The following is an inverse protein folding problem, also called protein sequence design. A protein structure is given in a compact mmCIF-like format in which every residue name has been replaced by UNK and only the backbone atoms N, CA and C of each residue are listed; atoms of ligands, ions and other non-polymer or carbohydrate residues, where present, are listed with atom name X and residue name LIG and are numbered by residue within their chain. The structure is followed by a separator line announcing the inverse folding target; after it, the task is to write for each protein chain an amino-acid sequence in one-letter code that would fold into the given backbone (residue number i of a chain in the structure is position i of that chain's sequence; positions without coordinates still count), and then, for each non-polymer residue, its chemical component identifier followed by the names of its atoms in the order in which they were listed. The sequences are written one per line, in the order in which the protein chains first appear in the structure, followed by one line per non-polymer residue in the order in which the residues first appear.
data_IF_475629309292
#
_entry.id   IF_475629309292
#
_cell.length_a   1.000
_cell.length_b   1.000
_cell.length_c   1.000
_cell.angle_alpha   90.00
_cell.angle_beta   90.00
_cell.angle_gamma   90.00
#
_symmetry.space_group_name_H-M   'P 1'
#
loop_
_entity.id
_entity.type
_entity.pdbx_description
1 polymer ?
#
# COMPACT_ATOMS: atom_id res chain seq x y z
N UNK A 1 2.68 -23.13 -19.48
CA UNK A 1 3.20 -21.60 -18.98
C UNK A 1 3.38 -20.43 -19.75
N UNK A 2 2.75 -19.13 -19.84
CA UNK A 2 3.10 -18.38 -20.65
C UNK A 2 3.68 -17.58 -19.95
N UNK A 3 5.32 -17.20 -19.79
CA UNK A 3 5.96 -16.30 -18.99
C UNK A 3 5.04 -14.96 -19.29
N UNK A 4 4.33 -14.20 -18.63
CA UNK A 4 3.77 -12.92 -18.59
C UNK A 4 4.82 -11.80 -18.01
N UNK A 5 5.02 -11.17 -19.40
CA UNK A 5 5.84 -10.39 -19.26
C UNK A 5 5.35 -9.57 -18.12
N UNK A 6 6.45 -8.97 -17.60
CA UNK A 6 6.85 -8.44 -16.47
C UNK A 6 5.76 -7.37 -15.95
N UNK A 7 5.56 -6.81 -17.37
CA UNK A 7 4.97 -5.63 -17.22
C UNK A 7 3.58 -5.52 -17.46
N UNK A 8 2.87 -6.73 -17.49
CA UNK A 8 1.18 -7.18 -17.85
C UNK A 8 1.12 -7.52 -16.32
N UNK A 9 2.10 -8.42 -15.87
CA UNK A 9 1.96 -8.73 -14.12
C UNK A 9 1.80 -7.10 -13.55
N UNK A 10 2.08 -6.27 -13.41
CA UNK A 10 1.67 -5.00 -12.81
C UNK A 10 0.73 -4.51 -13.24
N UNK A 11 0.11 -4.36 -14.17
CA UNK A 11 -0.98 -4.22 -14.60
C UNK A 11 -2.61 -4.81 -14.18
N UNK A 12 -2.26 -6.64 -13.84
CA UNK A 12 -3.04 -7.26 -13.68
C UNK A 12 -3.35 -6.45 -12.02
N UNK A 13 -2.12 -6.53 -11.35
CA UNK A 13 -2.38 -5.76 -9.75
C UNK A 13 -2.85 -4.71 -9.60
N UNK A 14 -2.39 -3.31 -10.94
CA UNK A 14 -3.38 -2.28 -10.50
C UNK A 14 -4.32 -2.08 -11.08
N UNK A 15 -5.17 -3.12 -12.37
CA UNK A 15 -6.33 -2.98 -12.74
C UNK A 15 -7.22 -4.36 -12.42
N UNK A 16 -7.94 -4.24 -12.65
CA UNK A 16 -8.87 -5.98 -13.07
C UNK A 16 -8.05 -6.45 -14.03
N UNK A 17 -7.49 -7.55 -13.98
CA UNK A 17 -7.47 -8.76 -14.97
C UNK A 17 -8.82 -9.04 -15.97
N UNK A 18 -8.82 -9.25 -17.46
CA UNK A 18 -9.89 -9.43 -18.51
C UNK A 18 -10.17 -10.14 -18.08
N UNK A 19 -9.87 -11.55 -17.59
CA UNK A 19 -10.09 -13.02 -17.00
C UNK A 19 -9.85 -13.12 -15.78
N UNK A 20 -10.65 -13.32 -14.88
CA UNK A 20 -10.97 -13.98 -13.76
C UNK A 20 -9.32 -14.64 -13.35
N UNK A 21 -8.57 -14.48 -12.35
CA UNK A 21 -7.06 -15.26 -12.54
C UNK A 21 -7.62 -16.59 -11.74
N UNK A 22 -7.29 -17.89 -12.48
CA UNK A 22 -7.67 -18.84 -11.59
C UNK A 22 -6.33 -19.49 -10.78
N UNK A 23 -5.07 -18.93 -10.52
CA UNK A 23 -4.30 -19.10 -9.32
C UNK A 23 -3.41 -17.86 -9.19
N UNK A 24 -2.96 -18.29 -8.60
CA UNK A 24 -1.84 -17.15 -7.93
C UNK A 24 -0.56 -16.53 -9.78
N UNK A 25 -0.54 -15.19 -9.30
CA UNK A 25 0.43 -14.82 -10.13
C UNK A 25 1.92 -14.84 -9.53
N UNK A 26 2.57 -15.78 -9.84
CA UNK A 26 3.59 -16.76 -9.50
C UNK A 26 5.24 -15.27 -10.21
N UNK A 27 4.60 -14.70 -10.42
CA UNK A 27 5.49 -13.68 -11.03
C UNK A 27 5.78 -12.12 -10.36
N UNK A 28 4.59 -11.98 -9.53
CA UNK A 28 4.42 -10.77 -9.05
C UNK A 28 5.04 -10.94 -7.75
N UNK A 29 4.49 -12.29 -6.66
CA UNK A 29 5.10 -12.37 -5.71
C UNK A 29 6.55 -13.33 -5.29
N UNK A 30 6.38 -13.99 -5.64
CA UNK A 30 7.81 -15.05 -5.40
C UNK A 30 9.25 -15.20 -6.31
N UNK A 31 8.32 -15.04 -7.66
CA UNK A 31 10.02 -15.63 -8.44
C UNK A 31 10.50 -14.47 -8.74
N UNK A 32 10.19 -13.11 -8.88
CA UNK A 32 10.79 -12.15 -8.77
C UNK A 32 11.28 -11.31 -7.52
N UNK A 33 11.44 -12.19 -6.84
CA UNK A 33 11.60 -11.40 -5.05
C UNK A 33 11.16 -9.72 -4.91
N UNK A 34 10.00 -9.84 -5.20
CA UNK A 34 9.21 -8.12 -4.80
C UNK A 34 9.71 -7.38 -5.75
N UNK A 35 10.82 -7.68 -6.61
CA UNK A 35 10.81 -6.74 -8.05
C UNK A 35 9.71 -5.58 -8.52
N UNK A 36 8.80 -6.13 -8.74
CA UNK A 36 7.83 -6.06 -9.59
C UNK A 36 6.96 -4.82 -8.53
N UNK A 37 7.37 -5.05 -7.35
CA UNK A 37 6.61 -3.97 -6.17
C UNK A 37 7.18 -2.99 -6.38
N UNK A 38 8.97 -3.19 -6.34
CA UNK A 38 9.93 -2.24 -6.14
C UNK A 38 9.33 -1.03 -7.61
N UNK A 39 9.55 -2.02 -8.84
CA UNK A 39 9.17 -0.73 -9.51
C UNK A 39 8.16 0.13 -10.17
N UNK A 40 6.88 -0.70 -9.22
CA UNK A 40 5.67 -0.26 -9.17
C UNK A 40 5.90 1.28 -8.72
N UNK A 41 6.63 1.06 -6.71
CA UNK A 41 6.49 2.01 -6.76
C UNK A 41 8.01 3.43 -7.22
N UNK A 42 8.91 3.08 -7.70
CA UNK A 42 9.55 3.83 -9.11
C UNK A 42 8.43 4.63 -9.94
N UNK A 43 7.98 3.61 -10.18
CA UNK A 43 6.90 4.30 -11.61
C UNK A 43 6.09 5.31 -11.09
N UNK A 44 5.51 5.04 -9.58
CA UNK A 44 4.65 6.20 -8.97
C UNK A 44 5.56 7.10 -8.54
N UNK A 45 7.00 7.13 -8.29
CA UNK A 45 7.98 8.23 -7.68
C UNK A 45 7.67 9.16 -9.25
N UNK A 46 8.27 8.46 -10.64
CA UNK A 46 8.54 8.94 -11.90
C UNK A 46 6.94 9.69 -11.98
N UNK A 47 5.98 8.96 -11.68
CA UNK A 47 4.63 9.88 -12.07
C UNK A 47 4.73 11.17 -11.24
N UNK A 48 5.10 11.44 -9.85
CA UNK A 48 5.07 12.63 -9.04
C UNK A 48 6.17 13.57 -9.60
N UNK A 49 6.98 13.01 -9.98
CA UNK A 49 8.03 14.15 -10.55
C UNK A 49 8.01 14.49 -11.76
N UNK A 50 6.77 13.86 -12.91
CA UNK A 50 6.30 14.31 -13.82
C UNK A 50 5.28 15.61 -13.90
N UNK A 51 4.75 15.85 -12.35
CA UNK A 51 3.78 16.80 -11.62
C UNK A 51 4.10 18.13 -12.04
N UNK A 52 4.05 18.73 -12.89
CA UNK A 52 4.79 20.60 -12.77
C UNK A 52 4.49 21.18 -11.89
N UNK A 53 5.51 21.60 -11.22
CA UNK A 53 5.64 22.58 -9.96
C UNK A 53 4.91 23.44 -10.13
N UNK A 54 4.61 23.91 -10.67
CA UNK A 54 3.87 25.32 -10.83
C UNK A 54 2.42 25.17 -10.88
N UNK A 55 1.45 23.79 -10.63
CA UNK A 55 0.44 23.73 -10.59
C UNK A 55 0.22 22.71 -9.69
N UNK A 56 0.93 22.09 -8.87
CA UNK A 56 1.38 21.26 -7.64
C UNK A 56 1.09 21.83 -6.10
N UNK A 57 0.02 21.73 -5.52
CA UNK A 57 0.11 21.99 -3.98
C UNK A 57 1.07 21.55 -3.20
N UNK A 58 1.49 22.13 -2.25
CA UNK A 58 2.37 21.80 -1.59
C UNK A 58 2.44 20.50 -0.48
N UNK A 59 1.45 19.80 -0.55
CA UNK A 59 1.43 18.44 -0.18
C UNK A 59 2.00 17.07 -0.83
N UNK A 60 2.36 17.63 -2.22
CA UNK A 60 3.00 16.49 -3.13
C UNK A 60 4.34 16.59 -2.80
N UNK A 61 5.20 17.68 -2.26
CA UNK A 61 6.53 18.04 -1.80
C UNK A 61 6.87 16.67 -0.56
N UNK A 62 5.76 16.82 0.35
CA UNK A 62 5.52 15.45 1.15
C UNK A 62 5.39 14.45 0.55
N UNK A 63 4.36 14.02 -0.09
CA UNK A 63 4.45 13.12 -0.74
C UNK A 63 5.43 12.29 -1.56
N UNK A 64 6.44 13.54 -2.45
CA UNK A 64 7.50 13.09 -3.34
C UNK A 64 8.82 12.54 -2.10
N UNK A 65 8.70 13.00 -0.77
CA UNK A 65 9.75 13.04 0.46
C UNK A 65 9.67 11.49 1.03
N UNK A 66 7.93 11.16 1.19
CA UNK A 66 7.65 9.84 1.67
C UNK A 66 7.83 8.58 0.68
N UNK A 67 7.57 8.76 -0.24
CA UNK A 67 7.84 7.59 -1.55
C UNK A 67 9.21 7.80 -1.91
N UNK A 68 10.00 8.61 -1.99
CA UNK A 68 11.56 8.82 -2.04
C UNK A 68 11.98 8.09 -1.13
N UNK A 69 11.91 8.13 0.51
CA UNK A 69 11.86 7.62 1.61
C UNK A 69 11.70 6.24 1.88
N UNK A 70 10.72 5.96 1.08
CA UNK A 70 9.92 4.25 1.24
C UNK A 70 10.74 3.36 0.34
N UNK A 71 10.94 4.41 -1.05
CA UNK A 71 11.82 3.07 -2.17
C UNK A 71 13.40 3.04 -1.80
N UNK A 72 13.82 3.96 -0.84
CA UNK A 72 15.01 4.01 -0.08
C UNK A 72 15.33 2.34 0.54
N UNK A 73 13.96 2.29 1.47
CA UNK A 73 14.07 0.67 2.25
C UNK A 73 13.53 -0.41 1.77
N UNK A 74 12.39 0.02 1.13
CA UNK A 74 11.96 -0.92 0.33
C UNK A 74 12.66 -1.66 -0.70
N UNK A 75 13.47 -1.29 -1.03
CA UNK A 75 15.07 -2.15 -1.61
C UNK A 75 15.58 -3.09 -1.01
N UNK A 76 15.72 -4.00 -1.12
CA UNK A 76 15.91 -5.08 -0.45
C UNK A 76 17.64 -4.97 -0.25
N UNK A 77 18.48 -4.42 -1.20
CA UNK A 77 20.17 -4.23 -1.51
C UNK A 77 20.12 -2.81 -0.30
N UNK A 78 19.18 -1.96 -0.20
CA UNK A 78 19.22 -1.28 0.79
C UNK A 78 19.04 -1.14 2.22
N UNK A 79 18.35 -2.14 2.25
CA UNK A 79 17.39 -2.69 4.03
C UNK A 79 18.30 -2.87 4.67
N UNK A 80 19.47 -2.11 4.90
CA UNK A 80 20.27 -2.04 6.14
C UNK A 80 19.68 -1.55 7.58
N UNK A 81 20.35 -1.88 8.46
CA UNK A 81 20.18 -1.11 10.04
C UNK A 81 20.56 0.08 10.02
N UNK A 82 21.91 0.54 9.38
CA UNK A 82 22.36 1.76 8.77
C UNK A 82 21.79 2.39 8.19
N UNK A 83 20.80 2.28 6.81
CA UNK A 83 20.03 2.82 6.51
C UNK A 83 18.67 3.16 7.00
N UNK A 84 17.90 2.59 7.57
CA UNK A 84 16.50 2.37 8.46
C UNK A 84 17.30 3.36 9.47
N UNK A 85 18.11 3.46 10.43
CA UNK A 85 18.44 4.62 11.42
C UNK A 85 18.36 5.74 10.89
N UNK A 86 19.37 5.72 9.92
CA UNK A 86 19.27 7.27 8.86
C UNK A 86 18.11 8.25 8.49
N UNK A 87 17.33 7.19 8.07
CA UNK A 87 16.08 7.41 7.09
C UNK A 87 15.36 7.80 8.25
N UNK A 88 14.78 7.37 9.31
CA UNK A 88 14.23 7.39 10.53
C UNK A 88 14.42 8.48 11.25
N UNK A 89 15.92 8.46 11.52
CA UNK A 89 16.58 10.08 12.31
C UNK A 89 16.40 11.27 11.48
N UNK A 90 16.30 10.79 9.95
CA UNK A 90 16.19 12.50 9.34
C UNK A 90 14.99 12.91 9.13
N UNK A 91 14.00 12.07 9.66
CA UNK A 91 12.38 12.26 9.54
C UNK A 91 11.90 13.47 10.41
N UNK A 92 11.25 14.64 10.05
CA UNK A 92 10.94 15.67 10.55
C UNK A 92 9.49 16.01 10.62
N UNK A 93 9.38 17.23 11.58
CA UNK A 93 7.59 17.22 12.22
C UNK A 93 6.77 17.26 10.81
N UNK A 94 5.88 16.10 10.84
CA UNK A 94 5.19 16.12 9.26
C UNK A 94 5.14 15.65 8.44
N UNK A 95 6.62 14.49 8.49
CA UNK A 95 6.92 13.98 7.39
C UNK A 95 6.15 12.35 7.94
N UNK A 96 6.55 11.43 6.96
CA UNK A 96 5.82 10.46 6.50
C UNK A 96 6.63 9.14 6.27
N UNK A 97 6.78 7.87 6.92
CA UNK A 97 7.67 6.61 6.64
C UNK A 97 6.59 5.82 6.50
N UNK A 98 6.40 4.86 5.20
CA UNK A 98 5.60 4.11 5.14
C UNK A 98 6.95 3.10 5.28
N UNK A 99 6.71 1.72 5.50
CA UNK A 99 7.45 0.29 5.65
C UNK A 99 6.21 -1.09 5.20
N UNK A 100 6.59 -1.31 4.60
CA UNK A 100 6.18 -2.97 4.20
C UNK A 100 7.00 -4.21 3.94
N UNK A 101 6.35 -4.79 5.11
CA UNK A 101 6.91 -6.09 5.38
C UNK A 101 6.16 -7.13 4.84
N UNK A 102 6.64 -7.55 3.29
CA UNK A 102 5.97 -8.54 2.47
C UNK A 102 5.74 -10.15 3.49
N UNK A 103 7.33 -10.15 4.30
CA UNK A 103 7.41 -11.62 4.59
C UNK A 103 7.19 -11.83 6.05
N UNK A 104 5.97 -10.71 6.71
CA UNK A 104 5.20 -10.97 7.96
C UNK A 104 3.91 -10.41 7.68
N UNK A 105 3.02 -10.15 5.96
CA UNK A 105 2.25 -9.90 5.78
C UNK A 105 1.85 -8.32 6.18
N UNK A 106 2.66 -7.79 6.66
CA UNK A 106 2.04 -6.37 7.60
C UNK A 106 2.95 -5.27 6.70
N UNK A 107 1.95 -3.66 7.32
CA UNK A 107 2.52 -2.95 6.87
C UNK A 107 2.56 -1.92 8.75
N UNK A 108 3.80 -0.66 8.58
CA UNK A 108 3.04 0.27 9.23
C UNK A 108 3.48 1.43 8.41
N UNK A 109 2.99 2.64 9.04
CA UNK A 109 3.07 3.80 8.78
C UNK A 109 3.57 4.24 10.02
N UNK A 110 4.77 5.07 10.36
CA UNK A 110 5.38 5.86 10.99
C UNK A 110 5.22 7.27 10.48
N UNK A 111 4.74 7.96 11.38
CA UNK A 111 4.02 9.68 11.32
C UNK A 111 4.96 10.78 12.44
N UNK A 112 5.66 11.66 11.85
CA UNK A 112 6.28 12.78 13.01
C UNK A 112 5.16 13.83 13.11
N UNK A 113 4.81 13.50 14.26
CA UNK A 113 3.64 14.60 14.64
C UNK A 113 4.09 16.14 14.29
N UNK A 114 3.24 17.14 14.02
CA UNK A 114 3.83 18.49 14.23
C UNK A 114 3.52 18.62 15.52
N UNK A 115 2.20 18.46 16.46
CA UNK A 115 2.25 18.62 17.85
C UNK A 115 1.52 17.28 18.36
N UNK A 116 2.53 16.96 19.58
CA UNK A 116 3.61 17.62 20.07
C UNK A 116 5.22 16.86 19.28
N UNK A 117 5.82 17.45 18.81
CA UNK A 117 6.97 17.48 17.92
C UNK A 117 7.73 16.71 18.91
N UNK A 118 8.40 15.69 18.62
CA UNK A 118 9.02 14.20 18.76
C UNK A 118 8.09 13.50 19.29
N UNK A 119 7.00 13.31 19.56
CA UNK A 119 6.61 11.92 19.80
C UNK A 119 5.57 11.31 18.46
N UNK A 120 6.34 10.56 17.69
CA UNK A 120 5.24 9.55 16.89
C UNK A 120 4.36 8.99 17.14
N UNK A 121 3.62 9.37 15.63
CA UNK A 121 2.52 7.63 15.48
C UNK A 121 3.12 6.85 14.72
N UNK A 122 2.60 5.56 15.05
CA UNK A 122 2.72 4.21 14.22
C UNK A 122 0.94 3.79 14.38
N UNK A 123 1.02 3.67 12.81
CA UNK A 123 -0.07 3.19 12.49
C UNK A 123 0.67 1.39 11.78
N UNK A 124 -0.25 0.72 12.43
CA UNK A 124 0.48 -0.52 11.97
C UNK A 124 -1.30 -1.45 11.21
N UNK A 125 -1.54 -2.40 10.09
CA UNK A 125 -2.07 -3.16 9.60
C UNK A 125 -1.52 -4.55 9.07
N UNK A 126 -2.37 -5.53 8.75
CA UNK A 126 -2.30 -6.60 8.30
C UNK A 126 -2.89 -6.22 6.44
N UNK A 127 -1.81 -6.73 5.97
CA UNK A 127 -2.43 -6.25 4.07
C UNK A 127 -2.76 -6.72 3.24
N UNK A 128 -2.75 -8.55 3.24
CA UNK A 128 -3.45 -9.62 2.41
C UNK A 128 -4.17 -10.40 4.05
N UNK A 129 -5.40 -10.59 3.07
CA UNK A 129 -6.46 -11.62 3.90
C UNK A 129 -5.94 -12.82 4.03
N UNK A 130 -5.97 -14.09 4.63
CA UNK A 130 -6.35 -15.47 4.53
C UNK A 130 -6.92 -16.18 3.68
N UNK A 131 -6.44 -17.29 3.26
CA UNK A 131 -7.32 -17.88 1.83
C UNK A 131 -8.58 -18.00 2.09
N UNK A 132 -8.96 -18.76 3.42
CA UNK A 132 -10.51 -18.63 4.25
C UNK A 132 -11.25 -17.77 3.80
N UNK A 133 -10.51 -16.37 4.38
CA UNK A 133 -11.63 -15.44 4.03
C UNK A 133 -11.66 -14.68 2.70
N UNK A 134 -10.92 -15.44 1.55
CA UNK A 134 -10.71 -14.65 0.27
C UNK A 134 -11.61 -15.22 -0.21
N UNK A 135 -11.50 -17.21 -0.14
CA UNK A 135 -12.45 -17.92 -0.67
C UNK A 135 -13.86 -18.09 -0.12
N UNK A 136 -14.37 -17.91 1.03
CA UNK A 136 -15.24 -19.01 1.75
C UNK A 136 -16.58 -17.31 1.75
N UNK A 137 -16.39 -15.93 0.94
CA UNK A 137 -17.37 -14.99 1.15
C UNK A 137 -17.30 -14.66 -0.78
N UNK A 138 -18.98 -14.32 -0.46
CA UNK A 138 -19.75 -14.21 -1.35
C UNK A 138 -19.51 -12.60 -1.83
N UNK A 139 -18.92 -11.68 -0.56
CA UNK A 139 -19.56 -10.28 -0.70
C UNK A 139 -17.45 -10.07 -0.51
N UNK A 140 -17.31 -8.95 -1.11
CA UNK A 140 -16.35 -8.18 -1.09
C UNK A 140 -15.78 -8.16 0.68
N UNK A 141 -14.78 -8.19 0.98
CA UNK A 141 -14.08 -8.23 2.42
C UNK A 141 -13.94 -6.80 2.19
N UNK A 142 -14.20 -6.40 3.58
CA UNK A 142 -14.43 -4.61 4.29
C UNK A 142 -13.28 -4.32 5.07
N UNK A 143 -12.28 -3.93 5.03
CA UNK A 143 -11.45 -3.49 6.31
C UNK A 143 -11.33 -1.68 6.32
N UNK A 144 -11.10 -1.78 7.58
CA UNK A 144 -10.97 -0.17 7.95
C UNK A 144 -9.86 0.34 8.26
N UNK A 145 -9.33 1.33 7.90
CA UNK A 145 -7.69 2.08 7.62
C UNK A 145 -7.69 3.62 8.89
N UNK A 146 -6.65 4.19 8.67
CA UNK A 146 -5.79 3.16 9.60
C UNK A 146 -6.59 1.92 10.95
N UNK A 147 -5.88 0.79 11.11
CA UNK A 147 -6.38 -0.07 11.92
C UNK A 147 -5.87 0.25 13.09
N UNK A 148 -5.01 -0.09 14.61
CA UNK A 148 -4.51 1.13 15.18
C UNK A 148 -3.58 1.57 15.00
N UNK A 149 -3.00 2.68 15.81
CA UNK A 149 -2.35 3.76 15.80
C UNK A 149 -1.69 3.86 16.91
N UNK A 150 -0.65 4.02 17.75
CA UNK A 150 0.21 3.99 18.51
C UNK A 150 0.53 5.55 18.89
N UNK A 151 1.17 5.87 19.60
CA UNK A 151 1.68 7.32 20.00
C UNK A 151 3.03 6.90 21.08
N UNK A 152 4.25 6.89 20.12
CA UNK A 152 5.39 6.88 21.24
C UNK A 152 5.73 8.17 21.61
N UNK A 153 6.82 7.76 23.66
CA UNK A 153 7.03 9.17 23.95
C UNK A 153 8.08 9.87 23.42
N UNK A 154 9.23 9.01 22.59
CA UNK A 154 10.23 9.87 21.96
C UNK A 154 10.50 9.10 20.57
N UNK A 155 10.35 10.01 19.63
CA UNK A 155 11.30 9.69 18.41
C UNK A 155 12.78 8.42 18.55
N UNK A 156 13.24 8.54 19.24
CA UNK A 156 14.87 8.03 19.70
C UNK A 156 14.49 6.78 19.55
N UNK A 157 13.34 6.13 19.83
CA UNK A 157 12.81 4.85 20.39
C UNK A 157 12.87 4.06 19.13
N UNK A 158 12.54 4.64 17.75
CA UNK A 158 12.95 3.97 16.35
C UNK A 158 14.04 3.71 15.85
N UNK A 159 15.21 4.37 16.04
CA UNK A 159 16.53 4.66 15.96
C UNK A 159 17.31 4.00 16.91
N UNK A 160 16.98 2.76 17.45
CA UNK A 160 17.78 2.25 18.60
C UNK A 160 18.03 0.91 17.80
N UNK A 161 19.51 0.50 17.56
CA UNK A 161 19.89 -1.01 17.05
C UNK A 161 19.01 -2.07 17.21
N UNK A 162 18.24 -2.60 18.42
CA UNK A 162 17.42 -3.53 18.22
C UNK A 162 16.42 -3.29 17.77
N UNK A 163 15.78 -2.03 17.48
CA UNK A 163 14.43 -2.06 17.18
C UNK A 163 14.68 -2.05 15.56
N UNK A 164 15.95 -1.33 14.91
CA UNK A 164 15.74 -1.38 13.26
C UNK A 164 16.62 -2.57 12.94
N UNK A 165 17.28 -3.56 13.47
CA UNK A 165 17.79 -5.12 13.69
C UNK A 165 15.75 -6.16 13.57
N UNK A 166 15.41 -5.79 14.25
CA UNK A 166 13.75 -6.40 14.29
C UNK A 166 13.04 -6.12 13.17
N UNK A 167 13.11 -5.13 12.54
CA UNK A 167 12.31 -3.99 11.46
C UNK A 167 13.14 -5.15 10.27
N UNK A 168 14.62 -4.63 10.19
CA UNK A 168 15.16 -5.78 9.02
C UNK A 168 14.98 -6.51 9.04
N UNK A 169 14.98 -8.05 10.02
CA UNK A 169 14.51 -9.28 10.63
C UNK A 169 13.03 -9.20 9.61
N UNK A 170 12.39 -8.53 10.61
CA UNK A 170 11.13 -8.96 9.59
C UNK A 170 10.52 -8.54 8.14
N UNK A 171 11.19 -7.81 7.50
CA UNK A 171 11.28 -7.33 6.16
C UNK A 171 11.69 -8.64 5.53
N UNK A 172 12.93 -9.48 5.81
CA UNK A 172 13.60 -10.55 4.83
C UNK A 172 13.30 -11.88 5.46
N UNK A 173 13.17 -11.92 6.73
CA UNK A 173 12.29 -13.51 6.94
C UNK A 173 10.65 -13.41 7.62
N UNK A 174 10.51 -14.90 7.15
CA UNK A 174 8.79 -15.00 7.69
C UNK A 174 9.44 -15.82 8.96
N UNK A 175 8.29 -15.23 9.97
CA UNK A 175 8.89 -15.85 11.07
C UNK A 175 7.72 -16.98 11.15
N UNK A 176 6.08 -16.45 11.06
CA UNK A 176 5.45 -17.91 10.76
C UNK A 176 4.37 -17.94 10.10
N UNK A 177 4.16 -19.36 9.72
CA UNK A 177 3.12 -19.68 8.77
C UNK A 177 1.51 -19.86 9.67
N UNK A 178 0.64 -19.77 9.13
CA UNK A 178 -0.50 -20.80 9.76
C UNK A 178 -0.17 -21.93 9.85
N UNK A 179 -0.55 -22.97 10.74
CA UNK A 179 -0.71 -24.58 11.05
C UNK A 179 -1.36 -25.12 10.38
N UNK A 180 -1.57 -26.47 10.02
CA UNK A 180 -2.98 -26.91 9.41
C UNK A 180 -2.56 -28.23 9.74
N UNK A 181 -3.10 -29.41 10.19
CA UNK A 181 -3.11 -30.41 10.62
C UNK A 181 -3.69 -31.66 9.70
N UNK A 182 -2.55 -32.77 9.31
CA UNK A 182 -3.35 -33.67 8.63
C UNK A 182 -2.64 -34.49 9.04
N UNK A 183 -3.60 -36.23 9.82
CA UNK A 183 -2.81 -37.23 10.03
C UNK A 183 -2.29 -37.00 11.60
N UNK A 184 -2.41 -36.48 12.57
CA UNK A 184 -2.19 -35.93 13.41
C UNK A 184 -1.13 -35.09 13.70
N UNK A 185 -0.30 -34.64 12.13
CA UNK A 185 1.10 -34.13 12.41
C UNK A 185 0.39 -32.29 12.02
N UNK A 186 1.27 -31.55 12.51
CA UNK A 186 0.97 -30.09 12.36
C UNK A 186 2.24 -30.04 11.73
N UNK A 187 1.99 -29.33 10.33
CA UNK A 187 2.57 -28.56 9.38
C UNK A 187 2.58 -26.76 9.24
N UNK A 188 3.65 -26.57 8.91
CA UNK A 188 3.34 -24.94 8.66
C UNK A 188 2.82 -25.32 6.74
N UNK A 189 1.45 -24.44 6.80
CA UNK A 189 1.03 -24.00 5.50
C UNK A 189 1.11 -22.56 4.78
N UNK A 190 2.36 -23.28 3.61
CA UNK A 190 3.03 -22.26 3.13
C UNK A 190 2.33 -21.73 2.15
N UNK A 191 1.67 -21.94 1.90
CA UNK A 191 0.54 -21.69 0.53
C UNK A 191 -0.35 -20.39 1.44
N UNK A 192 -0.21 -20.52 2.65
CA UNK A 192 -1.29 -19.11 3.22
C UNK A 192 0.06 -17.70 3.34
N UNK A 193 -0.84 -17.10 3.78
CA UNK A 193 -0.21 -15.70 4.16
C UNK A 193 0.16 -15.54 5.86
N UNK A 194 1.39 -15.13 5.75
CA UNK A 194 2.04 -15.25 7.01
C UNK A 194 1.38 -14.16 8.10
N UNK A 195 1.87 -14.43 9.34
CA UNK A 195 0.65 -13.85 10.12
C UNK A 195 1.49 -13.08 10.48
N UNK A 196 0.40 -11.38 10.77
CA UNK A 196 1.28 -10.14 11.14
C UNK A 196 1.06 -9.94 12.16
N UNK A 197 0.58 -10.49 13.06
CA UNK A 197 1.23 -10.27 14.75
C UNK A 197 2.10 -9.95 15.34
N UNK A 198 3.59 -10.35 14.87
CA UNK A 198 5.16 -9.81 15.32
C UNK A 198 5.07 -8.42 14.80
N UNK A 199 4.33 -8.09 13.58
CA UNK A 199 4.86 -6.29 13.48
C UNK A 199 3.81 -5.81 14.03
N UNK A 200 2.25 -6.22 14.12
CA UNK A 200 1.20 -5.51 14.17
C UNK A 200 0.65 -5.63 15.45
N UNK A 201 1.84 -6.39 16.22
CA UNK A 201 0.95 -6.05 17.78
C UNK A 201 2.45 -6.56 18.78
N UNK A 202 3.11 -7.69 18.28
CA UNK A 202 4.60 -7.91 19.40
C UNK A 202 5.55 -7.01 19.12
N UNK A 203 5.88 -6.30 18.11
CA UNK A 203 6.65 -4.87 18.13
C UNK A 203 6.49 -4.27 18.50
N UNK A 204 5.19 -3.81 18.73
CA UNK A 204 4.68 -2.23 19.07
C UNK A 204 4.46 -2.63 20.34
N UNK A 205 4.41 -3.63 21.49
CA UNK A 205 4.15 -3.83 22.56
C UNK A 205 5.76 -3.66 23.46
N UNK A 206 6.87 -4.08 22.41
CA UNK A 206 8.56 -3.43 23.24
C UNK A 206 8.59 -2.42 22.97
N UNK A 207 7.93 -1.39 22.69
CA UNK A 207 8.14 0.02 22.42
C UNK A 207 7.84 0.64 23.82
N UNK A 208 8.80 1.12 24.78
CA UNK A 208 8.81 2.15 25.94
C UNK A 208 7.37 2.97 26.06
N UNK A 209 6.70 2.82 27.30
CA UNK A 209 5.57 4.24 27.25
C UNK A 209 4.58 4.07 26.15
N UNK A 210 4.17 3.36 25.54
CA UNK A 210 3.58 3.57 23.79
C UNK A 210 2.10 3.43 24.48
N UNK A 211 1.45 4.91 23.76
CA UNK A 211 -0.30 4.65 24.10
C UNK A 211 -1.49 4.84 23.09
N UNK A 212 -2.19 4.16 23.26
CA UNK A 212 -3.18 4.05 22.06
C UNK A 212 -3.50 5.51 21.53
N UNK A 213 -4.39 5.56 20.29
CA UNK A 213 -4.39 6.83 20.28
C UNK A 213 -6.37 6.48 19.63
N UNK A 214 -6.72 5.23 19.46
CA UNK A 214 -7.86 4.95 18.95
C UNK A 214 -8.81 5.03 19.91
N UNK A 215 -8.71 5.83 20.73
CA UNK A 215 -9.72 6.13 21.84
C UNK A 215 -10.58 7.49 21.60
N UNK A 216 -10.31 7.93 20.48
CA UNK A 216 -10.74 9.34 20.08
C UNK A 216 -11.64 9.43 18.74
N UNK A 217 -12.73 9.89 19.57
CA UNK A 217 -13.63 9.87 17.84
C UNK A 217 -13.02 11.20 16.89
N UNK A 218 -12.19 11.37 17.49
CA UNK A 218 -11.72 12.05 15.69
C UNK A 218 -10.44 11.25 15.07
N UNK A 219 -10.58 10.19 14.89
CA UNK A 219 -9.29 9.39 14.21
C UNK A 219 -10.37 9.28 12.79
N UNK A 220 -9.44 9.77 12.06
CA UNK A 220 -9.50 9.37 10.52
C UNK A 220 -9.64 8.25 10.01
N UNK A 221 -10.74 7.16 9.91
CA UNK A 221 -11.21 6.27 9.28
C UNK A 221 -11.47 6.02 7.91
N UNK A 222 -10.78 5.38 7.01
CA UNK A 222 -11.70 5.35 5.95
C UNK A 222 -12.14 3.46 5.49
N UNK A 223 -13.00 3.01 4.60
CA UNK A 223 -13.28 1.53 3.77
C UNK A 223 -12.13 1.97 3.13
N UNK A 224 -11.76 0.41 2.69
CA UNK A 224 -11.05 0.00 1.59
C UNK A 224 -11.80 -1.60 1.45
N UNK A 225 -12.35 -1.82 0.22
CA UNK A 225 -12.72 -3.41 -0.61
C UNK A 225 -11.41 -4.56 -0.91
N UNK A 226 -11.43 -5.44 -0.32
CA UNK A 226 -10.58 -6.55 -0.59
C UNK A 226 -11.67 -6.76 -1.98
N UNK A 227 -10.62 -6.83 -2.92
CA UNK A 227 -11.04 -7.43 -4.22
C UNK A 227 -10.40 -8.49 -4.95
N UNK A 228 -10.21 -9.50 -4.10
CA UNK A 228 -9.56 -10.88 -4.26
C UNK A 228 -10.10 -11.85 -4.62
N UNK A 229 -11.58 -11.77 -4.36
CA UNK A 229 -12.75 -12.73 -4.52
C UNK A 229 -12.43 -13.77 -6.06
N UNK A 230 -11.69 -14.60 -5.60
CA UNK A 230 -11.79 -15.39 -7.04
C UNK A 230 -12.26 -17.02 -6.69
N UNK A 231 -12.64 -17.09 -8.07
CA UNK A 231 -13.07 -18.35 -8.47
C UNK A 231 -12.05 -19.32 -8.40
N UNK A 232 -10.96 -19.64 -7.41
CA UNK A 232 -10.75 -20.96 -7.20
C UNK A 232 -10.87 -21.82 -8.42
N UNK A 233 -10.63 -22.28 -9.93
CA UNK A 233 -11.51 -22.91 -10.36
C UNK A 233 -11.06 -24.29 -10.43
N UNK A 234 -10.01 -24.84 -9.81
CA UNK A 234 -9.23 -26.10 -9.82
C UNK A 234 -9.00 -26.14 -8.22
N UNK A 235 -9.11 -27.52 -7.67
CA UNK A 235 -8.66 -28.24 -6.81
C UNK A 235 -7.00 -28.14 -6.55
N UNK A 236 -6.46 -28.27 -7.99
CA UNK A 236 -5.11 -28.29 -8.16
C UNK A 236 -4.36 -26.95 -7.92
N UNK A 237 -4.85 -25.67 -7.51
CA UNK A 237 -3.95 -24.61 -7.59
C UNK A 237 -3.36 -24.58 -6.04
N UNK A 238 -2.11 -23.66 -6.27
CA UNK A 238 -1.62 -24.64 -4.97
C UNK A 238 -1.82 -23.15 -4.16
N UNK A 239 -2.30 -22.01 -4.92
CA UNK A 239 -2.89 -20.76 -3.74
C UNK A 239 -3.59 -20.05 -4.54
N UNK A 240 -4.71 -19.11 -3.92
CA UNK A 240 -5.38 -17.91 -4.89
C UNK A 240 -4.37 -16.94 -5.41
N UNK A 241 -5.19 -16.39 -6.63
CA UNK A 241 -4.79 -15.20 -6.88
C UNK A 241 -5.06 -14.06 -5.64
N UNK A 242 -3.58 -12.96 -5.36
CA UNK A 242 -3.90 -12.14 -4.54
C UNK A 242 -3.67 -10.68 -5.11
N UNK A 243 -4.25 -9.52 -5.24
CA UNK A 243 -3.48 -8.05 -5.59
C UNK A 243 -2.16 -7.86 -4.60
N UNK A 244 -1.13 -6.94 -5.15
CA UNK A 244 -0.27 -6.53 -4.71
C UNK A 244 -0.34 -6.15 -3.35
N UNK A 245 0.21 -6.32 -2.17
CA UNK A 245 0.07 -6.37 -1.00
C UNK A 245 0.58 -4.82 -0.28
N UNK A 246 1.75 -4.40 -1.61
CA UNK A 246 2.26 -3.19 -1.59
C UNK A 246 1.36 -2.06 -2.32
N UNK A 247 0.89 -2.37 -3.20
CA UNK A 247 -0.26 -1.41 -3.58
C UNK A 247 -1.68 -1.18 -2.89
N UNK A 248 -1.65 -1.86 -2.11
CA UNK A 248 -2.28 -1.60 -1.12
C UNK A 248 -1.91 -1.19 0.17
N UNK A 249 -1.14 -1.42 0.47
CA UNK A 249 -0.18 -0.36 1.24
C UNK A 249 -0.09 1.23 0.58
N UNK A 250 0.37 1.39 -0.48
CA UNK A 250 0.15 2.57 -1.13
C UNK A 250 -0.84 3.03 -0.39
N UNK A 251 -2.29 3.16 -1.41
CA UNK A 251 -3.81 3.34 -1.22
C UNK A 251 -3.57 3.55 -0.13
N UNK A 252 -3.65 2.75 1.11
CA UNK A 252 -3.78 3.26 2.27
C UNK A 252 -2.95 4.49 2.86
N UNK A 253 -1.61 4.28 2.67
CA UNK A 253 -0.67 5.30 2.98
C UNK A 253 -1.11 6.77 2.27
N UNK A 254 -1.27 6.62 0.79
CA UNK A 254 -1.77 8.01 0.13
C UNK A 254 -2.82 8.56 0.90
N UNK A 255 -4.05 8.17 1.20
CA UNK A 255 -5.45 8.18 1.77
C UNK A 255 -5.23 8.76 2.91
N UNK A 256 -4.26 8.00 3.68
CA UNK A 256 -4.05 8.85 4.79
C UNK A 256 -3.18 10.16 4.98
N UNK A 257 -2.28 9.98 4.07
CA UNK A 257 -1.39 11.20 3.97
C UNK A 257 -2.39 12.65 3.78
N UNK A 258 -3.39 12.31 2.55
CA UNK A 258 -4.37 13.71 2.14
C UNK A 258 -5.02 13.97 2.96
N UNK A 259 -6.08 12.92 3.44
CA UNK A 259 -6.68 13.17 4.61
C UNK A 259 -7.04 14.20 5.81
N UNK A 260 -5.78 13.70 6.07
CA UNK A 260 -4.61 14.15 7.59
C UNK A 260 -4.51 15.78 7.44
N UNK A 261 -3.77 15.57 5.79
CA UNK A 261 -3.73 17.42 5.74
C UNK A 261 -4.45 17.83 5.13
N UNK A 262 -5.17 17.52 3.98
CA UNK A 262 -7.01 18.49 3.71
C UNK A 262 -7.91 18.21 3.55
N UNK A 263 -8.10 17.59 5.00
CA UNK A 263 -9.34 16.62 5.78
C UNK A 263 -9.94 16.25 4.89
N UNK A 264 -11.61 16.46 4.71
CA UNK A 264 -12.21 16.26 4.01
C UNK A 264 -12.10 16.15 2.29
N UNK A 265 -11.38 17.16 2.14
CA UNK A 265 -10.88 17.27 0.51
C UNK A 265 -9.87 16.13 0.31
N UNK A 266 -8.92 15.41 1.02
CA UNK A 266 -8.11 14.85 1.01
C UNK A 266 -8.47 13.47 0.17
N UNK A 267 -10.05 13.09 0.43
CA UNK A 267 -10.69 11.66 -0.22
C UNK A 267 -10.54 12.20 -1.47
N UNK A 268 -11.22 13.20 -1.80
CA UNK A 268 -11.35 13.87 -3.61
C UNK A 268 -9.99 13.98 -4.16
N UNK A 269 -8.92 14.58 -3.30
CA UNK A 269 -7.52 14.43 -4.25
C UNK A 269 -6.81 13.37 -3.95
N UNK A 270 -7.52 12.34 -3.75
CA UNK A 270 -6.31 10.61 -3.55
C UNK A 270 -7.33 10.33 -4.65
N UNK A 271 -8.67 10.34 -4.22
CA UNK A 271 -9.31 9.29 -5.79
C UNK A 271 -8.34 10.31 -7.10
N UNK A 272 -8.47 11.03 -7.29
CA UNK A 272 -7.75 11.97 -8.71
C UNK A 272 -6.77 11.81 -8.75
N UNK A 273 -5.73 11.36 -7.96
CA UNK A 273 -4.15 11.39 -7.96
C UNK A 273 -3.84 9.98 -8.32
N UNK A 274 -4.87 8.98 -7.73
CA UNK A 274 -4.66 7.33 -7.56
C UNK A 274 -5.00 7.08 -9.94
N UNK A 275 -6.17 8.14 -10.10
CA UNK A 275 -6.56 8.05 -11.33
C UNK A 275 -6.03 8.27 -12.22
N UNK A 276 -5.12 9.46 -11.48
CA UNK A 276 -4.21 10.34 -12.64
C UNK A 276 -2.66 9.51 -12.93
N UNK A 277 -2.11 8.60 -11.54
CA UNK A 277 -1.40 7.71 -11.50
C UNK A 277 -1.60 6.74 -12.48
N UNK A 278 -2.96 6.07 -12.87
CA UNK A 278 -3.22 5.08 -13.67
C UNK A 278 -3.74 5.33 -15.05
N UNK A 279 -3.72 6.50 -15.55
CA UNK A 279 -3.60 6.97 -16.43
C UNK A 279 -2.39 7.02 -17.29
N UNK A 280 -1.39 7.71 -16.21
CA UNK A 280 0.06 7.82 -16.58
C UNK A 280 0.83 6.49 -16.81
N UNK A 281 0.67 5.37 -16.32
CA UNK A 281 1.15 4.25 -16.18
C UNK A 281 0.99 3.72 -17.52
N UNK A 282 -0.10 3.77 -17.82
CA UNK A 282 -0.99 3.31 -18.93
C UNK A 282 -0.74 3.88 -19.89
N UNK A 283 -0.39 4.96 -20.11
CA UNK A 283 0.08 6.12 -21.35
C UNK A 283 1.52 6.15 -21.60
N UNK A 284 2.41 6.05 -20.23
CA UNK A 284 4.05 5.49 -20.42
C UNK A 284 4.05 4.00 -21.56
N UNK A 285 2.79 2.91 -21.13
CA UNK A 285 2.55 1.80 -21.84
C UNK A 285 1.99 1.70 -23.61
N UNK A 286 1.50 2.22 -23.66
CA UNK A 286 0.83 3.20 -24.87
C UNK A 286 2.14 3.21 -25.80
N UNK A 287 2.65 4.10 -25.05
CA UNK A 287 4.16 4.16 -26.20
C UNK A 287 4.94 3.08 -26.71
N UNK A 288 4.40 2.05 -25.74
CA UNK A 288 5.05 1.03 -25.98
C UNK A 288 4.15 -0.15 -26.58
N UNK A 289 3.41 -0.12 -27.83
CA UNK A 289 3.13 -0.89 -28.70
C UNK A 289 1.77 -2.05 -28.17
N UNK A 290 0.84 -1.41 -27.27
CA UNK A 290 -0.30 -2.55 -27.11
C UNK A 290 -1.24 -2.30 -27.07
N UNK A 291 -2.32 -2.39 -28.07
CA UNK A 291 -3.68 -1.73 -28.40
C UNK A 291 -4.77 -2.02 -27.51
N UNK A 292 -4.58 -3.48 -26.56
CA UNK A 292 -5.84 -3.76 -25.93
C UNK A 292 -5.99 -3.38 -24.47
N UNK A 293 -4.82 -2.56 -24.32
CA UNK A 293 -5.16 -1.88 -22.29
C UNK A 293 -5.81 -0.90 -22.69
N UNK A 294 -6.32 0.08 -24.22
CA UNK A 294 -7.01 1.09 -24.54
C UNK A 294 -8.89 0.47 -24.04
N UNK A 295 -9.61 -0.72 -23.90
CA UNK A 295 -10.27 -0.85 -23.76
C UNK A 295 -10.43 -1.08 -21.98
N UNK A 296 -9.19 -1.06 -21.29
CA UNK A 296 -9.16 -1.58 -19.85
C UNK A 296 -9.70 -0.31 -18.89
N UNK A 297 -8.54 1.27 -19.74
CA UNK A 297 -8.87 2.46 -19.47
C UNK A 297 -10.48 2.82 -18.81
N UNK A 298 -11.16 3.08 -20.27
CA UNK A 298 -12.97 3.67 -20.38
C UNK A 298 -13.24 2.71 -18.88
N UNK A 299 -13.60 1.45 -18.97
CA UNK A 299 -13.94 1.09 -18.18
C UNK A 299 -14.23 1.44 -16.49
N UNK A 300 -12.62 1.70 -16.49
CA UNK A 300 -12.31 2.18 -14.38
C UNK A 300 -12.35 3.85 -14.79
N UNK A 301 -11.90 4.57 -15.73
CA UNK A 301 -12.19 6.45 -15.65
C UNK A 301 -13.63 6.16 -16.00
N UNK A 302 -14.96 5.87 -16.46
CA UNK A 302 -15.61 5.99 -16.21
C UNK A 302 -16.66 5.45 -14.74
N UNK A 303 -15.73 4.46 -14.29
CA UNK A 303 -16.73 4.61 -12.77
C UNK A 303 -16.00 5.05 -11.70
N UNK A 304 -14.81 6.09 -12.22
CA UNK A 304 -14.67 6.72 -11.05
C UNK A 304 -14.72 7.91 -11.64
N UNK A 305 -15.05 8.48 -12.75
CA UNK A 305 -16.02 9.81 -13.08
C UNK A 305 -17.15 9.90 -13.15
N UNK A 306 -17.74 8.93 -12.56
CA UNK A 306 -19.43 8.40 -12.06
C UNK A 306 -19.91 9.04 -11.07
N UNK A 307 -18.75 8.54 -10.19
CA UNK A 307 -19.11 8.87 -8.75
C UNK A 307 -18.57 9.96 -8.23
N UNK A 308 -17.56 10.99 -8.85
CA UNK A 308 -17.29 12.09 -8.70
C UNK A 308 -18.83 12.99 -9.31
N UNK A 309 -19.15 12.75 -10.25
CA UNK A 309 -20.15 13.08 -10.77
C UNK A 309 -21.73 13.42 -9.32
N UNK A 310 -21.58 12.14 -8.77
CA UNK A 310 -22.76 12.13 -7.90
C UNK A 310 -22.16 12.96 -6.50
N UNK A 311 -21.17 13.09 -6.38
CA UNK A 311 -21.14 14.08 -4.60
C UNK A 311 -20.66 15.23 -4.79
N UNK A 312 -20.96 16.39 -6.21
CA UNK A 312 -20.44 17.37 -6.52
C UNK A 312 -21.58 17.87 -6.80
N UNK A 313 -22.35 18.75 -5.83
CA UNK A 313 -23.59 20.17 -6.22
C UNK A 313 -22.96 20.72 -5.12
N UNK A 314 -22.28 21.21 -5.06
CA UNK A 314 -21.55 22.42 -4.45
C UNK A 314 -20.30 23.24 -4.96
N UNK A 315 -20.02 24.50 -5.45
CA UNK A 315 -19.76 25.16 -5.93
C UNK A 315 -18.08 25.41 -6.19
N UNK A 316 -17.24 24.50 -6.16
CA UNK A 316 -15.70 24.13 -5.68
C UNK A 316 -15.16 23.24 -7.24
N UNK A 317 -14.65 23.17 -7.73
CA UNK A 317 -13.96 22.44 -8.51
C UNK A 317 -12.69 21.92 -8.17
N UNK A 318 -12.64 20.58 -7.99
CA UNK A 318 -11.63 20.27 -7.29
C UNK A 318 -10.36 19.82 -8.48
N UNK A 319 -10.66 19.60 -9.97
CA UNK A 319 -9.73 19.42 -11.13
C UNK A 319 -9.20 20.65 -11.27
N UNK A 320 -9.30 21.96 -10.61
CA UNK A 320 -8.09 22.67 -11.27
C UNK A 320 -7.60 23.04 -9.88
N UNK A 321 -8.08 22.08 -8.47
CA UNK A 321 -6.83 22.19 -7.59
C UNK A 321 -5.72 21.14 -7.95
N UNK A 322 -5.74 20.43 -8.64
CA UNK A 322 -4.86 19.51 -9.59
C UNK A 322 -4.30 19.76 -10.27
N UNK A 323 -4.39 20.60 -11.47
CA UNK A 323 -4.68 20.83 -12.82
C UNK A 323 -4.41 20.10 -13.96
N UNK A 324 -5.56 19.18 -13.56
CA UNK A 324 -5.98 18.64 -14.37
C UNK A 324 -6.94 19.44 -15.79
N UNK A 325 -6.18 19.52 -16.64
CA UNK A 325 -7.37 19.86 -18.04
C UNK A 325 -8.15 18.37 -18.55
N UNK A 326 -9.29 18.61 -18.85
CA UNK A 326 -9.93 17.43 -19.03
C UNK A 326 -10.22 17.49 -20.85
N UNK A 327 -9.48 18.18 -21.22
CA UNK A 327 -9.05 18.33 -22.71
C UNK A 327 -7.97 17.63 -23.20
N UNK A 328 -7.04 16.81 -21.96
CA UNK A 328 -6.34 15.96 -22.42
C UNK A 328 -6.26 14.41 -21.71
N UNK A 329 -7.76 14.31 -21.58
CA UNK A 329 -8.21 13.27 -21.09
C UNK A 329 -8.75 12.05 -22.13
#
# INVERSE_FOLDING_TARGET
MSTLNLNESILNHLFLPHDLPTSEDTDYLLQSKHQNEHKLLESFKDFLDSLAPQKTLPIFSILKICIQNWLVIQNIQSCTISNLQSTIGKLTPGDFLPLYFHAQNAAILIEIDENPPNQPLISSWQVLLPTETVTSSLQPYISYYPTPTFRLSNSSQLITSIQCELLVEFMTNTIEYPKSSKASYSFNETREVPVAHYVCQWWITQLPGIKNENLTDTSIQFKKKYRDQIRCKYSYSTSPFRRSGLWMTMKVVLQTILTKRLGQIGNVVYKILITHFLVYYIHNRQRSKDTQISMRIKAKSMLSCSYLVTEGNSSFSPLKLVGIELSKL
#
